data_IF_307609307918
#
_entry.id   IF_307609307918
#
_cell.length_a   1.000
_cell.length_b   1.000
_cell.length_c   1.000
_cell.angle_alpha   90.00
_cell.angle_beta   90.00
_cell.angle_gamma   90.00
#
_symmetry.space_group_name_H-M   'P 1'
#
loop_
_entity.id
_entity.type
_entity.pdbx_description
1 polymer ?
#
# COMPACT_ATOMS: atom_id res chain seq x y z
N UNK A 1 -3.93 -18.99 -10.67
CA UNK A 1 -3.29 -17.94 -10.39
C UNK A 1 -3.93 -18.03 -8.76
N UNK A 2 -3.22 -17.66 -7.56
CA UNK A 2 -3.94 -17.59 -6.47
C UNK A 2 -4.55 -16.21 -6.23
N UNK A 3 -5.85 -16.16 -5.71
CA UNK A 3 -6.72 -15.11 -5.45
C UNK A 3 -6.37 -14.12 -4.53
N UNK A 4 -5.79 -12.65 -4.67
CA UNK A 4 -5.48 -11.78 -3.51
C UNK A 4 -6.68 -11.35 -2.85
N UNK A 5 -7.71 -12.28 -2.64
CA UNK A 5 -8.91 -12.41 -1.68
C UNK A 5 -9.20 -14.22 -1.23
N UNK A 6 -9.31 -13.61 0.28
CA UNK A 6 -10.12 -14.73 1.20
C UNK A 6 -11.34 -15.52 0.25
N UNK A 7 -11.80 -16.29 1.18
CA UNK A 7 -13.76 -17.28 0.62
C UNK A 7 -14.21 -15.97 1.28
N UNK A 8 -14.13 -15.22 1.75
CA UNK A 8 -15.19 -13.93 2.52
C UNK A 8 -14.95 -12.63 1.57
N UNK A 9 -14.28 -12.48 0.71
CA UNK A 9 -13.61 -11.28 -0.33
C UNK A 9 -12.69 -10.44 0.60
N UNK A 10 -12.29 -10.82 1.93
CA UNK A 10 -11.10 -9.83 1.86
C UNK A 10 -10.29 -9.83 1.43
N UNK A 11 -9.25 -9.12 1.41
CA UNK A 11 -7.67 -8.76 1.04
C UNK A 11 -6.82 -9.96 1.93
N UNK A 12 -6.12 -10.73 0.95
CA UNK A 12 -5.36 -11.75 1.67
C UNK A 12 -3.94 -10.65 1.44
N UNK A 13 -3.43 -10.40 2.74
CA UNK A 13 -2.05 -9.61 2.56
C UNK A 13 -0.90 -10.47 2.18
N UNK A 14 -0.45 -11.26 1.36
CA UNK A 14 1.10 -11.56 0.93
C UNK A 14 1.73 -10.86 1.48
N UNK A 15 2.75 -11.17 0.93
CA UNK A 15 4.31 -10.75 1.04
C UNK A 15 4.20 -10.09 -0.56
N UNK A 16 3.56 -10.79 -1.24
CA UNK A 16 3.60 -9.84 -2.75
C UNK A 16 2.30 -8.95 -2.85
N UNK A 17 1.08 -9.53 -2.46
CA UNK A 17 -0.20 -8.68 -2.44
C UNK A 17 0.74 -6.59 -1.73
N UNK A 18 1.10 -7.05 -0.54
CA UNK A 18 1.95 -5.65 0.66
C UNK A 18 2.63 -5.01 -0.42
N UNK A 19 3.44 -5.78 -1.39
CA UNK A 19 4.53 -4.94 -1.96
C UNK A 19 4.18 -4.52 -2.84
N UNK A 20 2.89 -4.80 -3.66
CA UNK A 20 2.65 -3.95 -4.67
C UNK A 20 1.84 -3.15 -4.31
N UNK A 21 1.08 -2.91 -2.89
CA UNK A 21 0.45 -1.59 -2.36
C UNK A 21 1.46 -1.00 -1.47
N UNK A 22 3.01 -1.25 -1.47
CA UNK A 22 3.65 -0.05 -0.49
C UNK A 22 3.66 1.10 -0.79
N UNK A 23 3.67 1.66 -1.90
CA UNK A 23 3.75 3.03 -2.18
C UNK A 23 2.51 3.64 -1.82
N UNK A 24 1.88 2.96 -1.98
CA UNK A 24 -0.04 3.47 -1.22
C UNK A 24 0.06 3.64 0.12
N UNK A 25 0.17 2.67 0.75
CA UNK A 25 0.59 2.49 2.24
C UNK A 25 0.99 3.46 2.55
N UNK A 26 2.10 3.88 1.95
CA UNK A 26 3.29 5.00 2.72
C UNK A 26 2.68 6.19 2.72
N UNK A 27 1.85 6.44 1.40
CA UNK A 27 1.22 7.87 1.10
C UNK A 27 -0.39 7.80 2.40
N UNK A 28 -0.77 6.87 2.02
CA UNK A 28 -2.21 6.61 2.54
C UNK A 28 -2.22 6.34 4.16
N UNK A 29 -1.65 5.34 4.83
CA UNK A 29 -1.31 5.37 6.16
C UNK A 29 -0.39 5.76 6.74
N UNK A 30 0.38 6.84 6.25
CA UNK A 30 1.75 7.55 7.07
C UNK A 30 1.79 7.75 8.15
N UNK A 31 0.41 8.59 8.67
CA UNK A 31 -0.09 9.11 9.92
C UNK A 31 0.24 8.25 11.23
N UNK A 32 -1.07 6.60 10.77
CA UNK A 32 -0.48 5.93 11.54
C UNK A 32 0.68 5.13 11.75
N UNK A 33 0.82 4.94 10.42
CA UNK A 33 2.51 4.44 10.59
C UNK A 33 3.46 5.27 11.32
N UNK A 34 3.84 6.70 11.33
CA UNK A 34 4.53 7.44 12.00
C UNK A 34 4.20 7.51 13.62
N UNK A 35 2.74 7.10 13.78
CA UNK A 35 2.37 7.18 15.33
C UNK A 35 2.86 6.33 15.63
N UNK A 36 3.18 4.93 14.83
CA UNK A 36 3.16 3.39 15.27
C UNK A 36 5.10 3.76 15.78
N UNK A 37 5.40 4.07 14.65
CA UNK A 37 7.23 4.15 14.77
C UNK A 37 7.63 4.97 16.42
N UNK A 38 6.99 6.62 16.21
CA UNK A 38 7.33 7.11 17.39
C UNK A 38 6.98 6.99 18.81
N UNK A 39 5.94 5.59 18.98
CA UNK A 39 5.58 4.94 20.03
C UNK A 39 6.35 3.50 20.13
N UNK A 40 7.47 3.18 19.62
CA UNK A 40 8.28 1.84 19.38
C UNK A 40 9.75 2.65 19.61
N UNK A 41 9.90 4.43 19.12
CA UNK A 41 11.14 5.06 19.70
C UNK A 41 11.09 5.06 21.01
N UNK A 42 9.34 5.72 21.91
CA UNK A 42 9.90 6.35 23.09
C UNK A 42 9.63 5.35 24.12
N UNK A 43 9.06 3.70 23.89
CA UNK A 43 9.21 2.68 24.67
C UNK A 43 9.13 1.30 23.99
N UNK A 44 10.41 0.49 24.60
CA UNK A 44 10.16 -0.50 24.07
C UNK A 44 9.44 -1.94 24.24
N UNK A 45 8.67 -1.93 25.18
CA UNK A 45 7.68 -2.37 25.66
C UNK A 45 6.66 -2.70 24.55
N UNK A 46 6.70 -3.38 23.68
CA UNK A 46 5.47 -3.61 22.46
C UNK A 46 4.34 -3.60 22.59
N UNK A 47 3.78 -4.06 24.01
CA UNK A 47 2.61 -4.45 24.57
C UNK A 47 1.70 -2.52 24.50
N UNK A 48 2.94 -1.91 25.14
CA UNK A 48 1.97 -0.68 24.71
C UNK A 48 1.75 0.64 24.01
N UNK A 49 2.29 -0.24 22.56
CA UNK A 49 1.85 0.42 21.15
C UNK A 49 1.07 -0.60 20.46
N UNK A 50 0.49 -1.78 20.82
CA UNK A 50 -0.54 -2.73 20.37
C UNK A 50 -1.90 -2.18 19.63
N UNK A 51 -2.18 -0.68 20.45
CA UNK A 51 -3.26 -0.11 19.58
C UNK A 51 -3.19 0.84 19.01
N UNK A 52 -1.64 1.03 18.26
CA UNK A 52 -1.43 1.78 16.94
C UNK A 52 -0.83 1.10 16.34
N UNK A 53 -0.56 -0.17 16.56
CA UNK A 53 0.06 -1.34 15.40
C UNK A 53 -1.29 -1.71 14.64
N UNK A 54 -2.86 -1.87 16.23
CA UNK A 54 -3.81 -2.48 15.17
C UNK A 54 -4.74 -1.34 14.22
N UNK A 55 -4.48 0.09 14.96
CA UNK A 55 -4.37 1.36 13.52
C UNK A 55 -3.94 1.25 12.45
N UNK A 56 -2.51 0.95 12.60
CA UNK A 56 -1.67 0.60 10.88
C UNK A 56 -2.72 -0.29 10.22
N UNK A 57 -2.52 -2.13 10.73
CA UNK A 57 -3.87 -2.80 10.47
C UNK A 57 -4.58 -2.45 9.59
N UNK A 58 -5.34 -1.69 10.41
CA UNK A 58 -6.66 -1.42 9.93
C UNK A 58 -6.63 -0.58 8.70
N UNK A 59 -6.18 0.93 8.57
CA UNK A 59 -5.92 1.66 7.46
C UNK A 59 -5.33 0.31 6.47
N UNK A 60 -4.40 -0.69 6.39
CA UNK A 60 -3.78 -1.05 5.38
C UNK A 60 -4.73 -2.14 4.78
N UNK A 61 -5.73 -2.73 5.42
CA UNK A 61 -6.53 -3.84 5.09
C UNK A 61 -7.74 -3.27 4.44
N UNK A 62 -7.96 -1.45 4.88
CA UNK A 62 -8.88 -0.93 3.97
C UNK A 62 -8.27 -0.25 2.68
N UNK A 63 -7.02 0.14 2.95
CA UNK A 63 -6.72 0.31 1.64
C UNK A 63 -6.49 -1.31 0.49
N UNK A 64 -6.01 -1.93 1.09
CA UNK A 64 -5.83 -3.15 -0.07
C UNK A 64 -7.66 -3.40 -0.64
N UNK A 65 -8.44 -3.47 0.37
CA UNK A 65 -9.73 -3.48 0.13
C UNK A 65 -10.35 -2.85 -1.08
N UNK A 66 -9.97 -1.11 -0.94
CA UNK A 66 -10.56 -0.42 -2.00
C UNK A 66 -9.53 -0.41 -3.29
N UNK A 67 -8.36 -0.88 -3.22
CA UNK A 67 -7.15 -1.26 -3.76
C UNK A 67 -7.93 -2.48 -4.92
N UNK A 68 -8.55 -3.39 -4.38
CA UNK A 68 -9.06 -4.74 -5.57
C UNK A 68 -10.08 -4.26 -5.77
N UNK A 69 -11.14 -3.65 -5.16
CA UNK A 69 -12.37 -3.38 -5.61
C UNK A 69 -12.22 -2.17 -6.69
N UNK A 70 -11.08 -1.25 -7.17
CA UNK A 70 -11.08 -0.59 -8.03
C UNK A 70 -10.51 -0.96 -9.16
N UNK A 71 -9.76 -2.06 -8.99
CA UNK A 71 -8.51 -2.41 -9.57
C UNK A 71 -8.02 -3.71 -9.70
N UNK A 72 -8.88 -4.53 -9.48
CA UNK A 72 -8.87 -5.78 -9.34
C UNK A 72 -7.80 -6.79 -10.26
N UNK A 73 -8.02 -6.48 -11.58
CA UNK A 73 -7.24 -6.74 -12.70
C UNK A 73 -5.40 -6.37 -13.00
N UNK A 74 -5.30 -4.99 -12.89
CA UNK A 74 -4.65 -4.92 -12.48
C UNK A 74 -3.76 -5.01 -11.22
N UNK A 75 -4.13 -4.66 -10.52
CA UNK A 75 -3.78 -5.42 -8.50
C UNK A 75 -3.04 -6.74 -8.92
N UNK A 76 -4.24 -7.72 -9.34
CA UNK A 76 -3.53 -9.24 -9.24
C UNK A 76 -2.49 -9.41 -10.46
N UNK A 77 -2.31 -8.77 -11.61
CA UNK A 77 -1.17 -8.77 -12.58
C UNK A 77 0.04 -8.68 -11.61
N UNK A 78 -0.16 -7.31 -11.35
CA UNK A 78 1.06 -6.67 -10.80
C UNK A 78 1.52 -7.77 -9.49
N UNK A 79 0.87 -8.04 -8.76
CA UNK A 79 0.79 -9.63 -7.24
C UNK A 79 1.37 -10.20 -7.76
N UNK A 80 0.84 -11.08 -8.66
CA UNK A 80 1.24 -12.39 -9.68
C UNK A 80 2.61 -12.03 -10.13
N UNK A 81 3.05 -10.95 -11.12
CA UNK A 81 4.51 -10.37 -11.21
C UNK A 81 5.42 -10.43 -10.40
N UNK A 82 4.77 -9.94 -9.10
CA UNK A 82 5.28 -9.79 -7.58
C UNK A 82 6.22 -11.46 -7.04
N UNK A 83 4.96 -12.15 -6.96
CA UNK A 83 4.97 -13.28 -6.55
C UNK A 83 6.26 -13.81 -7.18
N UNK A 84 5.49 -14.01 -8.94
CA UNK A 84 6.97 -14.75 -9.48
C UNK A 84 8.69 -14.32 -9.43
N UNK A 85 8.72 -13.12 -9.07
CA UNK A 85 9.90 -12.29 -9.53
C UNK A 85 10.28 -11.88 -7.54
N UNK A 86 9.84 -12.78 -6.53
CA UNK A 86 10.61 -12.61 -5.43
C UNK A 86 10.80 -11.09 -5.11
N UNK A 87 9.39 -10.20 -5.23
CA UNK A 87 8.92 -9.19 -4.97
C UNK A 87 10.01 -8.44 -5.63
N UNK A 88 10.61 -8.64 -6.37
CA UNK A 88 11.80 -7.32 -7.14
C UNK A 88 10.75 -6.39 -8.29
N UNK A 89 11.02 -5.14 -7.81
CA UNK A 89 10.12 -4.30 -8.48
C UNK A 89 10.91 -3.87 -9.94
N UNK A 90 11.97 -3.70 -10.35
CA UNK A 90 12.64 -3.79 -11.49
C UNK A 90 11.86 -4.47 -12.74
N UNK A 91 11.51 -6.08 -12.40
CA UNK A 91 11.21 -6.73 -13.14
C UNK A 91 9.91 -6.52 -13.07
N UNK A 92 8.69 -6.13 -12.68
CA UNK A 92 7.37 -5.38 -12.85
C UNK A 92 7.05 -4.13 -13.21
N UNK A 93 8.05 -3.39 -13.86
CA UNK A 93 7.83 -2.03 -14.00
C UNK A 93 7.48 -2.18 -15.57
N UNK A 94 6.88 -3.08 -16.32
CA UNK A 94 6.90 -3.02 -17.53
C UNK A 94 4.92 -3.31 -17.93
N UNK A 95 4.32 -2.98 -16.99
CA UNK A 95 3.14 -2.76 -16.17
C UNK A 95 2.05 -1.59 -16.64
N UNK A 96 1.98 -1.10 -17.67
CA UNK A 96 1.07 0.39 -17.83
C UNK A 96 0.08 0.16 -16.88
N UNK A 97 -1.10 -0.60 -16.83
CA UNK A 97 -2.00 -0.59 -16.08
C UNK A 97 -2.18 -0.13 -14.48
N UNK A 98 -0.98 -0.43 -14.10
CA UNK A 98 -0.90 -0.23 -12.68
C UNK A 98 -0.71 1.53 -12.27
N UNK A 99 0.08 1.66 -13.00
CA UNK A 99 0.16 3.62 -12.77
C UNK A 99 -0.89 4.28 -13.38
N UNK A 100 -2.14 3.37 -14.00
CA UNK A 100 -2.71 4.45 -14.35
C UNK A 100 -3.75 3.86 -13.16
N UNK A 101 -3.98 3.09 -12.58
CA UNK A 101 -5.04 3.42 -11.38
C UNK A 101 -4.76 3.83 -10.54
N UNK A 102 -2.83 3.43 -10.15
CA UNK A 102 -2.16 3.97 -8.93
C UNK A 102 -2.43 5.25 -9.23
N UNK A 103 -2.59 6.31 -10.39
CA UNK A 103 -2.72 7.79 -10.54
C UNK A 103 -3.69 8.56 -10.55
N UNK A 104 -4.46 7.43 -10.75
CA UNK A 104 -6.14 7.83 -10.62
C UNK A 104 -6.70 8.06 -8.77
N UNK A 105 -5.87 6.84 -7.85
CA UNK A 105 -6.37 6.59 -6.89
C UNK A 105 -5.43 7.71 -6.02
N UNK A 106 -4.11 7.92 -6.55
CA UNK A 106 -3.29 8.71 -5.62
C UNK A 106 -3.71 10.59 -5.82
N UNK A 107 -4.22 10.60 -7.18
CA UNK A 107 -4.87 12.22 -6.94
C UNK A 107 -6.06 12.32 -6.58
N UNK A 108 -6.49 11.57 -5.77
CA UNK A 108 -7.89 10.87 -4.75
C UNK A 108 -7.32 11.28 -3.06
N UNK A 109 -6.27 10.55 -2.96
CA UNK A 109 -5.90 10.40 -1.62
C UNK A 109 -5.48 11.79 -1.53
N UNK A 110 -4.47 12.20 -2.75
CA UNK A 110 -3.94 13.46 -1.84
C UNK A 110 -5.37 14.73 -1.99
N UNK A 111 -6.21 14.55 -2.65
CA UNK A 111 -7.54 15.03 -2.71
C UNK A 111 -8.27 15.10 -1.13
N UNK A 112 -8.19 14.08 -0.41
CA UNK A 112 -8.77 13.64 1.02
C UNK A 112 -7.75 14.29 1.80
N UNK A 113 -6.11 14.43 1.94
CA UNK A 113 -5.22 15.00 2.45
C UNK A 113 -4.88 16.38 2.90
N UNK A 114 -5.59 17.19 2.04
CA UNK A 114 -5.76 18.55 1.79
C UNK A 114 -4.33 19.68 2.07
N UNK A 115 -3.29 18.62 1.59
CA UNK A 115 -2.20 19.62 1.39
C UNK A 115 -1.50 20.18 -0.16
N UNK A 116 -1.21 20.90 -0.09
CA UNK A 116 -0.60 21.74 -1.34
C UNK A 116 0.41 20.81 -1.89
N UNK A 117 0.40 20.47 -3.10
CA UNK A 117 0.88 19.33 -4.06
C UNK A 117 2.43 20.14 -4.38
N UNK A 118 3.46 19.84 -3.15
CA UNK A 118 5.20 19.82 -4.02
C UNK A 118 5.15 18.95 -4.95
N UNK A 119 4.72 18.80 -6.39
CA UNK A 119 5.20 18.17 -7.16
C UNK A 119 6.77 17.45 -7.92
N UNK A 120 7.48 18.34 -6.97
CA UNK A 120 8.92 18.26 -7.40
C UNK A 120 9.98 16.64 -6.94
N UNK A 121 9.36 16.56 -5.29
CA UNK A 121 10.08 14.94 -4.81
C UNK A 121 9.33 13.71 -5.79
N UNK A 122 8.04 13.67 -6.14
CA UNK A 122 7.51 12.51 -6.71
C UNK A 122 7.89 12.15 -7.81
N UNK A 123 8.93 13.07 -8.61
CA UNK A 123 9.43 12.71 -10.21
C UNK A 123 11.06 11.81 -9.82
N UNK A 124 11.16 12.27 -8.75
CA UNK A 124 12.76 11.89 -8.33
C UNK A 124 12.35 10.48 -7.37
N UNK A 125 11.50 9.81 -7.23
CA UNK A 125 11.32 8.91 -6.35
C UNK A 125 10.89 7.66 -7.55
N UNK A 126 10.55 8.06 -9.11
CA UNK A 126 9.63 7.24 -9.66
C UNK A 126 10.97 7.35 -10.61
N UNK A 127 12.32 7.89 -10.97
CA UNK A 127 12.92 7.59 -11.71
C UNK A 127 13.64 6.64 -10.94
#
# INVERSE_FOLDING_TARGET
>A
MASAVDAVGNPIPTSAVLMSASKHIDIRCRSENVAYLKCKKDDPNPEKCLQKGQQVTRCVLSLLKDLHQRCNKEMDAYAGCMYYNTNEFEMCLSFPGITTCSGSLLLRLEKLRGQPFELQNLISHWS
#
